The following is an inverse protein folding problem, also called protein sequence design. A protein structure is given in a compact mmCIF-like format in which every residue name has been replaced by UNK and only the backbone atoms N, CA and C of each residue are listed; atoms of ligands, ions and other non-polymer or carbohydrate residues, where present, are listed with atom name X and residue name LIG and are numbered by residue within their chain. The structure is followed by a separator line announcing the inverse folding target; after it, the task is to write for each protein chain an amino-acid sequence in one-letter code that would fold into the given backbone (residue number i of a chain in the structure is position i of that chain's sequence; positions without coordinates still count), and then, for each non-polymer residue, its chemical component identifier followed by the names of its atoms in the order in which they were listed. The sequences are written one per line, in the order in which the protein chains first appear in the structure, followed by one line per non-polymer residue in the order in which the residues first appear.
data_IF_153880123211
#
_entry.id   IF_153880123211
#
_cell.length_a   1.000
_cell.length_b   1.000
_cell.length_c   1.000
_cell.angle_alpha   90.00
_cell.angle_beta   90.00
_cell.angle_gamma   90.00
#
_symmetry.space_group_name_H-M   'P 1'
#
loop_
_entity.id
_entity.type
_entity.pdbx_description
1 polymer ?
#
# COMPACT_ATOMS: atom_id res chain seq x y z
N UNK A 1 -4.89 22.80 16.63
CA UNK A 1 -3.29 22.61 16.15
C UNK A 1 -3.12 22.49 14.90
N UNK A 2 -2.86 22.82 13.42
CA UNK A 2 -3.11 22.42 12.20
C UNK A 2 -1.77 22.64 11.77
N UNK A 3 -1.70 21.10 11.06
CA UNK A 3 -0.26 21.41 10.18
C UNK A 3 -0.64 21.87 8.85
N UNK A 4 -1.55 22.72 8.29
CA UNK A 4 -2.10 23.58 7.47
C UNK A 4 -1.08 24.56 6.86
N UNK A 5 -0.43 24.87 7.99
CA UNK A 5 0.48 26.23 7.54
C UNK A 5 1.67 25.63 7.66
N UNK A 6 2.20 24.51 7.81
CA UNK A 6 3.29 23.75 8.09
C UNK A 6 3.89 23.41 7.00
N UNK A 7 3.13 23.05 6.06
CA UNK A 7 2.63 22.11 4.91
C UNK A 7 3.97 22.84 3.80
N UNK A 8 5.64 22.11 3.74
CA UNK A 8 6.43 22.44 3.18
C UNK A 8 5.77 22.55 1.34
N UNK A 9 6.78 22.97 0.58
CA UNK A 9 6.63 22.43 -0.87
C UNK A 9 6.58 21.15 -1.40
N UNK A 10 7.72 20.50 -0.76
CA UNK A 10 7.39 18.63 -0.81
C UNK A 10 6.12 18.47 -0.98
N UNK A 11 4.98 19.12 0.29
CA UNK A 11 3.98 18.28 0.66
C UNK A 11 3.82 18.21 2.09
N UNK A 12 5.28 17.76 2.95
CA UNK A 12 5.85 17.13 3.88
C UNK A 12 4.90 18.81 5.12
N UNK A 13 4.58 18.33 6.46
CA UNK A 13 4.15 19.41 7.03
C UNK A 13 4.31 18.47 8.40
N UNK A 14 4.48 19.19 9.74
CA UNK A 14 4.12 19.14 11.41
C UNK A 14 3.36 19.89 11.57
N UNK A 15 2.61 19.28 12.52
CA UNK A 15 1.62 20.57 13.78
C UNK A 15 3.05 21.16 14.47
N UNK A 16 2.56 21.85 15.35
CA UNK A 16 3.42 23.06 15.99
C UNK A 16 3.85 22.27 17.64
N UNK A 17 2.98 21.22 18.05
CA UNK A 17 3.49 20.52 19.40
C UNK A 17 4.04 19.74 19.66
N UNK A 18 4.40 18.98 20.73
CA UNK A 18 5.29 18.41 20.84
C UNK A 18 5.89 16.28 20.45
N UNK A 19 7.26 16.29 19.66
CA UNK A 19 7.64 15.39 18.72
C UNK A 19 6.78 13.80 19.37
N UNK A 20 6.22 13.68 18.75
CA UNK A 20 5.46 12.12 18.75
C UNK A 20 3.81 12.39 19.32
N UNK A 21 3.33 13.41 19.33
CA UNK A 21 1.88 13.63 20.26
C UNK A 21 1.51 14.74 18.90
N UNK A 22 2.51 15.33 17.85
CA UNK A 22 1.87 15.51 16.98
C UNK A 22 1.24 15.47 15.66
N UNK A 23 0.53 15.83 15.10
CA UNK A 23 0.35 15.40 13.48
C UNK A 23 1.39 15.20 12.54
N UNK A 24 1.36 14.38 11.91
CA UNK A 24 2.38 15.21 10.58
C UNK A 24 1.31 14.65 9.33
N UNK A 25 1.94 15.59 8.09
CA UNK A 25 1.59 15.76 7.30
C UNK A 25 2.54 15.18 6.09
N UNK A 26 1.62 14.47 4.78
CA UNK A 26 3.14 14.29 3.60
C UNK A 26 2.09 14.17 2.41
N UNK A 27 1.61 15.35 1.20
CA UNK A 27 0.97 15.52 0.47
C UNK A 27 -0.35 16.00 0.65
N UNK A 28 -0.85 16.50 1.93
CA UNK A 28 -2.29 16.55 1.98
C UNK A 28 -2.81 15.93 2.90
N UNK A 29 -2.27 14.35 2.82
CA UNK A 29 -2.95 13.48 3.80
C UNK A 29 -2.55 13.33 5.57
N UNK A 30 -3.09 13.99 5.87
CA UNK A 30 -2.63 14.17 7.50
C UNK A 30 -2.72 12.50 8.71
N UNK A 31 -1.61 12.99 9.59
CA UNK A 31 -1.22 11.50 10.61
C UNK A 31 -0.74 10.02 9.61
N UNK A 32 0.29 10.12 8.57
CA UNK A 32 0.55 9.27 8.13
C UNK A 32 2.15 8.40 8.57
N UNK A 33 2.71 9.63 9.69
CA UNK A 33 3.63 9.07 10.62
C UNK A 33 2.88 8.59 11.92
N UNK A 34 1.84 8.87 11.97
CA UNK A 34 1.40 9.01 13.70
C UNK A 34 0.00 7.94 13.69
N UNK A 35 -0.63 7.66 12.52
CA UNK A 35 -1.12 6.80 12.87
C UNK A 35 -0.74 5.07 12.47
N UNK A 36 -0.17 4.56 13.21
CA UNK A 36 0.22 3.86 13.87
C UNK A 36 -0.25 2.24 13.77
N UNK A 37 -1.10 2.35 12.95
CA UNK A 37 -2.47 0.77 12.51
C UNK A 37 -2.48 0.80 10.69
N UNK A 38 -2.25 -0.39 10.44
CA UNK A 38 -3.12 -0.34 8.85
C UNK A 38 -3.56 -0.11 8.50
N UNK A 39 -3.69 0.79 7.09
CA UNK A 39 -4.53 1.27 6.62
C UNK A 39 -4.75 0.68 5.12
N UNK A 40 -6.07 0.26 4.80
CA UNK A 40 -6.28 -1.02 3.78
C UNK A 40 -6.41 -0.03 2.59
N UNK A 41 -6.06 -0.42 1.06
CA UNK A 41 -5.98 -0.13 -0.24
C UNK A 41 -7.13 -0.51 -0.62
N UNK A 42 -8.18 0.20 -0.90
CA UNK A 42 -9.38 -1.12 -1.53
C UNK A 42 -9.08 -0.73 -3.45
N UNK A 43 -9.87 -1.80 -3.93
CA UNK A 43 -9.43 -1.13 -5.61
C UNK A 43 -8.05 -1.80 -5.86
N UNK A 44 -7.69 -2.33 -4.87
CA UNK A 44 -6.57 -3.33 -5.62
C UNK A 44 -6.43 -4.92 -5.88
N UNK A 45 -5.74 -5.29 -6.60
CA UNK A 45 -6.06 -6.64 -6.98
C UNK A 45 -4.73 -7.27 -7.57
N UNK A 46 -4.12 -8.44 -6.86
CA UNK A 46 -2.77 -8.93 -7.67
C UNK A 46 -2.90 -10.25 -8.12
N UNK A 47 -4.23 -11.26 -8.11
CA UNK A 47 -4.83 -12.09 -7.99
C UNK A 47 -4.90 -13.04 -9.26
N UNK A 48 -4.81 -13.70 -9.83
CA UNK A 48 -5.28 -14.59 -10.61
C UNK A 48 -5.41 -14.23 -11.99
N UNK A 49 -3.90 -13.57 -12.47
CA UNK A 49 -3.67 -14.03 -13.45
C UNK A 49 -2.34 -14.69 -13.59
N UNK A 50 -2.64 -15.82 -13.77
CA UNK A 50 -1.52 -17.12 -13.59
C UNK A 50 -1.22 -16.98 -15.36
N UNK A 51 -1.88 -16.17 -16.51
CA UNK A 51 -1.77 -15.51 -17.63
C UNK A 51 -1.47 -14.78 -17.97
N UNK A 52 -1.43 -13.62 -17.40
CA UNK A 52 -0.92 -12.08 -17.66
C UNK A 52 -0.21 -11.54 -16.51
N UNK A 53 0.10 -11.87 -15.37
CA UNK A 53 0.75 -11.89 -13.82
C UNK A 53 0.97 -9.95 -13.93
N UNK A 54 0.18 -9.42 -13.51
CA UNK A 54 -0.23 -8.53 -13.26
C UNK A 54 -1.00 -7.71 -11.95
N UNK A 55 -1.10 -6.61 -11.90
CA UNK A 55 -1.30 -5.24 -10.68
C UNK A 55 -2.43 -5.24 -11.72
N UNK A 56 -4.15 -5.34 -10.97
CA UNK A 56 -5.09 -4.63 -11.45
C UNK A 56 -5.78 -3.65 -10.02
N UNK A 57 -5.87 -2.34 -10.79
CA UNK A 57 -6.34 -1.03 -9.76
C UNK A 57 -7.56 -0.69 -10.71
N UNK A 58 -8.65 -0.21 -9.45
CA UNK A 58 -9.94 0.07 -9.48
C UNK A 58 -9.57 1.45 -10.82
N UNK A 59 -10.49 1.10 -11.85
CA UNK A 59 -10.66 2.64 -12.79
C UNK A 59 -10.32 3.77 -12.14
N UNK A 60 -9.56 4.85 -12.65
CA UNK A 60 -8.95 5.92 -12.39
C UNK A 60 -10.17 7.01 -12.71
N UNK A 61 -10.75 6.84 -13.87
CA UNK A 61 -11.97 7.41 -14.05
C UNK A 61 -13.31 7.61 -13.65
N UNK A 62 -13.23 6.57 -12.26
CA UNK A 62 -14.32 6.43 -11.21
C UNK A 62 -15.82 5.78 -11.71
N UNK A 63 -15.90 5.01 -13.04
CA UNK A 63 -16.98 3.96 -13.65
C UNK A 63 -16.15 2.84 -13.28
N UNK A 64 -15.28 2.38 -12.75
CA UNK A 64 -15.17 1.35 -11.73
C UNK A 64 -16.11 0.81 -10.61
N UNK A 65 -16.33 -0.38 -10.66
CA UNK A 65 -17.56 -0.87 -9.41
C UNK A 65 -16.50 -2.25 -8.70
N UNK A 66 -16.63 -1.39 -7.37
CA UNK A 66 -15.49 -2.31 -6.53
C UNK A 66 -16.33 -3.71 -6.10
N UNK A 67 -17.43 -3.47 -6.10
CA UNK A 67 -18.41 -4.84 -5.73
C UNK A 67 -18.39 -5.67 -6.70
N UNK A 68 -18.14 -5.42 -7.72
CA UNK A 68 -18.76 -6.68 -8.84
C UNK A 68 -16.92 -7.15 -9.30
N UNK A 69 -17.07 -8.06 -8.42
CA UNK A 69 -16.09 -9.01 -8.16
C UNK A 69 -16.06 -10.44 -8.58
N UNK A 70 -15.28 -11.22 -9.57
CA UNK A 70 -15.04 -12.66 -9.61
C UNK A 70 -15.77 -13.51 -8.69
N UNK A 71 -15.84 -14.91 -8.74
CA UNK A 71 -15.86 -16.01 -7.53
C UNK A 71 -14.35 -16.16 -6.77
N UNK A 72 -13.33 -15.28 -7.04
CA UNK A 72 -12.28 -16.02 -6.53
C UNK A 72 -11.63 -14.40 -5.58
N UNK A 73 -12.94 -13.05 -5.96
CA UNK A 73 -13.25 -11.76 -5.23
C UNK A 73 -11.42 -10.90 -6.49
N UNK A 74 -11.56 -11.54 -7.54
CA UNK A 74 -10.81 -10.47 -8.29
C UNK A 74 -11.90 -9.28 -8.92
N UNK A 75 -11.82 -8.24 -9.09
CA UNK A 75 -12.42 -7.07 -9.80
C UNK A 75 -13.08 -7.68 -11.32
N UNK A 76 -14.32 -7.75 -11.59
CA UNK A 76 -14.54 -8.04 -13.27
C UNK A 76 -13.56 -7.27 -14.20
N UNK A 77 -13.75 -7.39 -15.43
CA UNK A 77 -13.21 -6.89 -16.72
C UNK A 77 -13.72 -5.71 -16.98
N UNK A 78 -13.75 -4.55 -17.26
CA UNK A 78 -14.06 -3.32 -17.29
C UNK A 78 -14.52 -2.48 -16.15
N UNK A 79 -14.12 -3.00 -14.93
CA UNK A 79 -13.76 -2.20 -13.86
C UNK A 79 -12.59 -1.78 -13.03
N UNK A 80 -11.50 -2.52 -13.99
CA UNK A 80 -10.06 -2.37 -13.11
C UNK A 80 -9.09 -1.71 -14.73
N UNK A 81 -8.30 -1.22 -14.49
CA UNK A 81 -6.68 -0.99 -15.78
C UNK A 81 -5.57 -2.04 -14.81
N UNK A 82 -5.25 -2.54 -15.83
CA UNK A 82 -4.37 -3.35 -15.38
C UNK A 82 -2.76 -2.83 -15.88
N UNK A 83 -1.87 -2.90 -15.07
CA UNK A 83 -0.47 -2.46 -15.23
C UNK A 83 0.33 -3.27 -15.89
N UNK A 84 1.40 -2.57 -16.33
CA UNK A 84 2.57 -3.51 -17.31
C UNK A 84 3.68 -3.87 -16.16
N UNK A 85 3.48 -3.66 -14.81
CA UNK A 85 4.50 -4.09 -14.06
C UNK A 85 3.88 -5.75 -13.57
N UNK A 86 4.87 -6.65 -13.56
CA UNK A 86 5.07 -7.98 -13.18
C UNK A 86 4.61 -7.88 -11.41
N UNK A 87 3.63 -8.36 -10.58
CA UNK A 87 3.75 -8.51 -9.85
C UNK A 87 4.80 -9.30 -8.75
N UNK A 88 5.61 -8.78 -8.07
CA UNK A 88 6.56 -9.69 -7.02
C UNK A 88 5.86 -10.66 -5.86
N UNK A 89 5.54 -11.78 -6.52
CA UNK A 89 4.80 -13.40 -5.68
C UNK A 89 5.96 -14.06 -5.75
N UNK A 90 5.83 -15.43 -4.55
CA UNK A 90 6.44 -16.33 -4.34
C UNK A 90 5.88 -17.41 -5.55
N UNK A 91 6.29 -18.55 -5.38
CA UNK A 91 5.47 -20.15 -5.58
C UNK A 91 4.08 -19.86 -4.92
N UNK A 92 2.77 -20.86 -5.92
CA UNK A 92 1.72 -20.19 -5.30
C UNK A 92 1.52 -21.09 -4.13
N UNK A 93 0.70 -20.27 -3.53
CA UNK A 93 0.51 -20.21 -1.51
C UNK A 93 1.61 -19.54 -1.01
N UNK A 94 3.04 -19.02 -1.60
CA UNK A 94 4.30 -18.43 -0.91
C UNK A 94 3.88 -16.67 -1.56
N UNK A 95 4.33 -15.85 -0.87
CA UNK A 95 4.55 -14.69 -0.57
C UNK A 95 6.72 -14.45 -0.55
N UNK A 96 6.87 -13.19 -1.49
CA UNK A 96 8.42 -12.49 -0.88
C UNK A 96 8.24 -11.38 -0.33
N UNK A 97 9.49 -11.18 0.54
CA UNK A 97 9.54 -9.97 1.74
C UNK A 97 10.60 -9.31 1.80
N UNK A 98 11.08 -8.27 2.16
CA UNK A 98 12.17 -7.68 2.13
C UNK A 98 12.47 -6.49 2.27
N UNK A 99 13.39 -5.54 2.50
CA UNK A 99 13.68 -4.08 1.96
C UNK A 99 13.49 -3.19 0.89
N UNK A 100 12.76 -2.70 0.57
CA UNK A 100 12.58 -2.08 -0.97
C UNK A 100 13.64 -1.58 -1.41
N UNK A 101 14.03 -2.09 -2.26
CA UNK A 101 15.32 -1.42 -3.01
C UNK A 101 14.91 -0.37 -3.94
N UNK A 102 13.38 -0.27 -5.23
CA UNK A 102 13.33 0.18 -5.88
C UNK A 102 11.66 0.04 -6.10
N UNK A 103 10.93 1.00 -6.80
CA UNK A 103 9.39 1.01 -6.50
C UNK A 103 9.00 1.03 -7.79
N UNK A 104 7.98 0.85 -8.23
CA UNK A 104 6.93 0.80 -9.62
C UNK A 104 6.90 2.15 -9.98
N UNK A 105 7.22 2.32 -11.53
CA UNK A 105 7.21 4.07 -11.76
C UNK A 105 6.04 4.00 -12.98
N UNK A 106 5.19 3.26 -13.39
CA UNK A 106 4.42 3.72 -14.29
C UNK A 106 3.32 4.32 -13.32
N UNK A 107 2.65 4.71 -14.68
CA UNK A 107 1.62 5.58 -14.13
C UNK A 107 0.33 5.24 -13.40
N UNK A 108 -0.05 3.90 -13.51
CA UNK A 108 -1.19 3.17 -12.70
C UNK A 108 -0.62 2.68 -11.22
N UNK A 109 0.36 2.70 -11.39
CA UNK A 109 1.20 2.23 -9.78
C UNK A 109 1.89 3.51 -9.00
N UNK A 110 1.52 4.91 -9.81
CA UNK A 110 2.35 5.79 -9.59
C UNK A 110 1.16 6.02 -7.92
N UNK A 111 2.68 6.68 -6.86
CA UNK A 111 1.78 7.23 -5.47
C UNK A 111 1.38 6.02 -4.72
N UNK A 112 1.27 4.86 -5.31
CA UNK A 112 0.94 3.70 -4.66
C UNK A 112 2.46 3.37 -3.66
N UNK A 113 3.34 3.56 -3.91
CA UNK A 113 4.55 2.79 -3.11
C UNK A 113 4.69 1.13 -3.89
N UNK A 114 4.23 1.14 -4.92
CA UNK A 114 4.42 -0.63 -5.30
C UNK A 114 6.28 -1.01 -5.28
N UNK A 115 6.35 -1.94 -4.32
CA UNK A 115 8.01 -2.08 -4.60
C UNK A 115 7.85 -3.21 -5.93
N UNK A 116 9.31 -2.50 -7.03
CA UNK A 116 9.24 -3.13 -8.05
C UNK A 116 10.99 -4.38 -7.80
N UNK A 117 11.05 -4.59 -6.83
CA UNK A 117 12.32 -5.29 -5.71
C UNK A 117 12.84 -5.09 -4.58
N UNK A 118 13.05 -5.87 -3.61
CA UNK A 118 12.53 -6.02 -2.17
C UNK A 118 14.43 -6.94 -1.81
N UNK A 119 15.41 -7.16 -2.78
CA UNK A 119 16.38 -7.81 -2.36
C UNK A 119 17.15 -6.95 -1.61
N UNK A 120 16.81 -6.15 -0.62
CA UNK A 120 17.85 -5.74 0.46
C UNK A 120 18.19 -4.30 0.35
N UNK A 121 16.97 -3.16 0.46
CA UNK A 121 17.14 -1.67 0.99
C UNK A 121 18.22 -1.50 2.64
N UNK A 122 18.13 -0.70 2.67
CA UNK A 122 18.81 -0.18 4.50
C UNK A 122 18.38 0.82 4.26
N UNK A 123 19.18 1.24 5.78
CA UNK A 123 19.06 2.44 6.39
C UNK A 123 20.45 3.55 5.33
N UNK A 124 21.31 3.36 4.75
CA UNK A 124 22.50 3.56 3.25
C UNK A 124 21.40 3.73 1.83
N UNK A 125 20.18 3.46 1.63
CA UNK A 125 19.72 3.34 0.63
C UNK A 125 18.51 4.72 0.64
N UNK A 126 18.27 4.75 -0.22
CA UNK A 126 17.24 5.89 -0.64
C UNK A 126 15.47 5.61 -0.14
N UNK A 127 15.47 4.10 -0.19
CA UNK A 127 14.21 3.55 0.45
C UNK A 127 14.68 2.64 0.93
N UNK A 128 14.46 2.19 2.23
CA UNK A 128 14.39 1.50 3.33
C UNK A 128 13.14 0.34 4.20
N UNK A 129 12.06 1.16 3.27
CA UNK A 129 10.74 0.79 3.77
C UNK A 129 10.75 -0.89 3.60
N UNK A 130 9.86 -2.07 4.54
CA UNK A 130 9.40 -3.48 4.31
C UNK A 130 8.80 -3.68 3.30
N UNK A 131 8.75 -4.78 2.44
CA UNK A 131 7.20 -4.97 1.59
C UNK A 131 6.98 -6.66 2.04
N UNK A 132 6.15 -6.68 2.02
CA UNK A 132 5.23 -8.10 2.43
C UNK A 132 4.39 -8.02 0.56
N UNK A 133 4.53 -9.09 -0.23
CA UNK A 133 3.75 -9.27 -1.15
C UNK A 133 2.63 -10.00 -1.33
N UNK A 134 1.99 -10.17 -1.63
CA UNK A 134 0.48 -10.73 -1.95
C UNK A 134 1.33 -12.52 -2.13
N UNK A 135 0.40 -13.36 -1.80
CA UNK A 135 0.22 -14.73 -1.96
C UNK A 135 0.00 -15.31 -2.94
N UNK A 136 0.59 -15.99 -3.80
CA UNK A 136 -0.12 -16.32 -5.48
C UNK A 136 -0.84 -17.27 -5.36
N UNK A 137 -1.61 -16.53 -6.22
CA UNK A 137 -3.48 -17.60 -6.39
C UNK A 137 -3.94 -17.33 -5.27
N UNK A 138 -3.97 -16.59 -4.21
CA UNK A 138 -4.64 -16.04 -3.23
C UNK A 138 -5.24 -14.71 -2.88
N UNK A 139 -6.55 -14.73 -2.21
CA UNK A 139 -6.87 -13.50 -2.52
C UNK A 139 -6.70 -12.31 -1.22
N UNK A 140 -5.48 -11.40 -1.64
CA UNK A 140 -5.15 -10.76 -0.39
C UNK A 140 -5.48 -9.07 -0.97
N UNK A 141 -5.47 -8.13 0.65
CA UNK A 141 -5.61 -7.20 1.08
C UNK A 141 -4.72 -6.50 0.69
N UNK A 142 -4.21 -5.45 0.10
CA UNK A 142 -2.87 -4.61 0.37
C UNK A 142 -3.48 -3.37 1.58
N UNK A 143 -2.21 -3.47 2.22
CA UNK A 143 -2.47 -2.60 3.37
C UNK A 143 -0.89 -1.56 3.20
N UNK A 144 -0.72 -0.02 4.30
CA UNK A 144 -0.07 0.86 4.33
C UNK A 144 0.54 1.00 5.20
N UNK A 145 1.58 1.84 5.35
CA UNK A 145 1.83 2.51 6.85
C UNK A 145 2.54 1.20 7.69
N UNK A 146 2.13 0.32 8.07
CA UNK A 146 2.43 -0.58 9.16
C UNK A 146 2.04 -0.05 10.65
N UNK A 147 2.40 -1.22 11.48
CA UNK A 147 1.96 -0.79 12.84
C UNK A 147 3.18 -1.16 14.26
N UNK A 148 2.63 -0.36 15.11
CA UNK A 148 3.94 -0.18 16.33
C UNK A 148 4.46 -1.73 16.55
N UNK A 149 4.24 -2.60 16.84
CA UNK A 149 5.86 -3.83 17.11
C UNK A 149 7.01 -3.52 15.85
N UNK A 150 6.79 -3.42 15.17
CA UNK A 150 7.45 -3.62 13.47
C UNK A 150 8.42 -2.43 13.35
N UNK A 151 8.70 -1.26 14.73
CA UNK A 151 9.53 -0.10 14.45
C UNK A 151 10.28 0.20 13.34
N UNK A 152 11.47 -0.57 13.07
CA UNK A 152 12.35 -0.54 11.55
C UNK A 152 12.07 -0.98 10.46
N UNK A 153 10.57 -1.77 10.31
CA UNK A 153 9.80 -1.98 9.50
C UNK A 153 8.91 -0.85 8.98
N UNK A 154 8.10 0.06 9.82
CA UNK A 154 6.68 0.77 9.82
C UNK A 154 7.71 1.72 8.99
N UNK A 155 6.68 2.22 7.98
CA UNK A 155 6.72 3.58 7.53
C UNK A 155 6.10 4.07 5.88
N UNK A 156 6.06 5.03 5.49
CA UNK A 156 5.68 5.88 4.30
C UNK A 156 5.56 4.51 3.25
N UNK A 157 6.47 4.12 3.14
CA UNK A 157 6.50 3.09 1.81
C UNK A 157 6.54 1.59 1.90
N UNK A 158 6.11 1.34 3.20
CA UNK A 158 5.71 0.14 4.06
C UNK A 158 4.43 -0.48 3.44
N UNK A 159 4.67 -1.64 2.75
CA UNK A 159 3.36 -2.13 1.70
C UNK A 159 2.83 -3.76 2.53
N UNK A 160 1.91 -4.37 2.72
CA UNK A 160 1.46 -5.49 3.08
C UNK A 160 0.65 -5.92 2.47
N UNK A 161 0.88 -6.67 1.20
CA UNK A 161 -0.72 -7.52 0.90
C UNK A 161 -0.40 -9.15 1.15
N UNK A 162 0.26 -9.75 2.06
CA UNK A 162 0.30 -11.31 2.60
C UNK A 162 -1.15 -11.94 3.20
N UNK A 163 -1.75 -10.65 4.01
CA UNK A 163 -3.26 -10.99 4.41
C UNK A 163 -4.49 -11.71 3.66
N UNK A 164 -5.10 -12.04 3.92
CA UNK A 164 -6.15 -12.31 3.29
C UNK A 164 -7.48 -11.71 3.71
N UNK A 165 -8.54 -11.25 3.16
CA UNK A 165 -9.64 -10.22 3.37
C UNK A 165 -10.59 -10.38 4.58
N UNK A 166 -10.46 -11.58 5.38
CA UNK A 166 -11.08 -12.53 6.42
C UNK A 166 -10.07 -12.22 7.76
N UNK A 167 -8.67 -11.94 7.26
CA UNK A 167 -7.26 -11.68 8.31
C UNK A 167 -7.83 -10.48 9.02
N UNK A 168 -8.15 -10.50 10.96
CA UNK A 168 -8.19 -10.08 11.56
C UNK A 168 -7.14 -9.50 12.53
N UNK A 169 -6.94 -8.32 12.97
CA UNK A 169 -5.64 -8.32 14.19
C UNK A 169 -6.29 -6.97 14.58
N UNK A 170 -6.21 -7.14 16.03
CA UNK A 170 -6.43 -5.89 16.90
C UNK A 170 -5.40 -4.82 16.83
N UNK A 171 -4.50 -4.80 15.62
CA UNK A 171 -3.20 -3.90 15.53
C UNK A 171 -3.24 -3.16 14.09
N UNK A 172 -5.16 -3.57 13.52
CA UNK A 172 -5.33 -3.46 12.07
C UNK A 172 -6.75 -2.51 11.93
N UNK A 173 -6.94 -1.69 11.78
CA UNK A 173 -8.04 -0.70 11.77
C UNK A 173 -8.03 -0.28 10.37
N UNK A 174 -9.78 0.82 9.81
CA UNK A 174 -9.47 1.76 8.63
C UNK A 174 -9.96 3.19 8.96
N UNK A 175 -9.68 3.90 7.87
CA UNK A 175 -9.87 5.16 8.13
C UNK A 175 -10.94 5.34 7.27
N UNK A 176 -11.93 5.25 7.88
CA UNK A 176 -13.16 5.78 6.44
C UNK A 176 -12.61 7.32 5.15
N UNK A 177 -12.75 7.21 4.18
CA UNK A 177 -12.58 8.58 3.34
C UNK A 177 -13.79 8.69 2.47
N UNK A 178 -14.32 9.77 2.68
CA UNK A 178 -15.63 10.68 1.88
C UNK A 178 -14.74 11.14 0.78
N UNK A 179 -15.11 11.36 -0.68
CA UNK A 179 -14.69 11.82 -1.75
C UNK A 179 -16.13 12.79 -2.31
#
# INVERSE_FOLDING_TARGET
DSANTNIGINGTGTGTGTDGLTPTVYRGYENILGGNVWEFIDGWNAIGDAATGKYHIIRRDGLGNINDIDGNGMLNAGNYEASVAVPLTGTPGNFVLGYTTDIEHENLLAFLFIPSNVTGGSGATYLCDWFYSHKNGINNSLRAFGYWHYADSAGVGHRSAYGVVTYSYPDSSARLEFV
#
